data_IF_108406853573
#
_entry.id   IF_108406853573
#
_cell.length_a   1.000
_cell.length_b   1.000
_cell.length_c   1.000
_cell.angle_alpha   90.00
_cell.angle_beta   90.00
_cell.angle_gamma   90.00
#
_symmetry.space_group_name_H-M   'P 1'
#
loop_
_entity.id
_entity.type
_entity.pdbx_description
1 polymer ?
#
# COMPACT_ATOMS: atom_id res chain seq x y z
N UNK A 1 7.76 -13.47 12.11
CA UNK A 1 6.71 -13.41 11.13
C UNK A 1 7.19 -14.29 10.02
N UNK A 2 6.95 -15.02 9.00
CA UNK A 2 7.13 -15.34 7.42
C UNK A 2 7.58 -14.24 6.47
N UNK A 3 8.50 -14.41 5.94
CA UNK A 3 8.42 -13.14 5.05
C UNK A 3 7.93 -13.61 3.81
N UNK A 4 7.67 -12.58 3.07
CA UNK A 4 6.64 -12.68 2.12
C UNK A 4 6.92 -11.76 0.91
N UNK A 5 6.59 -12.33 -0.38
CA UNK A 5 6.83 -11.31 -1.43
C UNK A 5 5.53 -11.54 -2.27
N UNK A 6 4.95 -10.42 -2.87
CA UNK A 6 3.86 -10.45 -3.25
C UNK A 6 3.30 -9.43 -4.64
N UNK A 7 2.45 -9.38 -5.17
CA UNK A 7 2.31 -8.99 -5.92
C UNK A 7 0.83 -7.34 -5.31
N UNK A 8 1.31 -6.45 -6.73
CA UNK A 8 0.08 -5.52 -6.61
C UNK A 8 -0.71 -5.75 -7.98
N UNK A 9 -2.33 -5.57 -7.32
CA UNK A 9 -3.57 -5.90 -8.33
C UNK A 9 -3.96 -4.47 -8.51
N UNK A 10 -4.95 -4.47 -9.90
CA UNK A 10 -4.41 -4.85 -11.12
C UNK A 10 -3.24 -4.98 -11.65
N UNK A 11 -3.11 -5.95 -12.05
CA UNK A 11 -1.28 -5.70 -13.00
C UNK A 11 -1.78 -4.51 -13.88
N UNK A 12 -0.79 -3.40 -14.01
CA UNK A 12 -0.72 -2.81 -15.50
C UNK A 12 -0.47 -3.63 -16.77
N UNK A 13 -1.28 -2.92 -17.87
CA UNK A 13 -1.41 -3.71 -19.16
C UNK A 13 -2.01 -4.87 -19.20
N UNK A 14 -2.87 -5.21 -18.10
CA UNK A 14 -3.65 -6.16 -18.03
C UNK A 14 -4.82 -6.07 -17.78
N UNK A 15 -6.45 -6.85 -18.31
CA UNK A 15 -7.80 -6.82 -18.50
C UNK A 15 -7.88 -7.64 -17.23
N UNK A 16 -9.11 -7.19 -16.26
CA UNK A 16 -9.14 -8.04 -15.18
C UNK A 16 -9.72 -9.37 -15.50
N UNK A 17 -9.99 -9.66 -16.54
CA UNK A 17 -10.23 -10.99 -17.26
C UNK A 17 -9.69 -12.10 -17.75
N UNK A 18 -7.97 -11.41 -18.13
CA UNK A 18 -6.52 -11.85 -17.78
C UNK A 18 -5.71 -12.50 -16.32
N UNK A 19 -6.10 -11.62 -15.35
CA UNK A 19 -5.66 -11.98 -14.19
C UNK A 19 -5.84 -13.06 -13.60
N UNK A 20 -7.02 -14.34 -13.66
CA UNK A 20 -7.05 -15.45 -12.84
C UNK A 20 -5.73 -16.02 -13.77
N UNK A 21 -5.75 -15.69 -14.86
CA UNK A 21 -4.55 -16.67 -15.17
C UNK A 21 -3.19 -16.32 -15.08
N UNK A 22 -2.64 -15.17 -15.05
CA UNK A 22 -1.34 -14.63 -14.43
C UNK A 22 -1.22 -14.77 -13.17
N UNK A 23 -2.29 -14.71 -12.35
CA UNK A 23 -2.48 -15.03 -10.87
C UNK A 23 -2.03 -16.44 -10.29
N UNK A 24 -2.67 -17.36 -10.74
CA UNK A 24 -2.49 -18.54 -11.00
C UNK A 24 -0.83 -18.61 -11.31
N UNK A 25 -0.52 -18.35 -12.07
CA UNK A 25 1.19 -18.77 -12.57
C UNK A 25 1.84 -17.60 -11.40
N UNK A 26 1.47 -16.74 -10.96
CA UNK A 26 2.36 -15.97 -9.80
C UNK A 26 2.25 -16.78 -8.64
N UNK A 27 1.38 -17.55 -8.67
CA UNK A 27 1.20 -18.28 -6.82
C UNK A 27 1.66 -19.45 -7.16
N UNK A 28 2.24 -20.15 -8.49
CA UNK A 28 2.95 -21.19 -8.69
C UNK A 28 4.70 -20.76 -8.40
N UNK A 29 4.66 -19.67 -9.10
CA UNK A 29 6.18 -19.44 -8.54
C UNK A 29 6.43 -18.74 -7.37
N UNK A 30 5.31 -18.58 -6.26
CA UNK A 30 5.59 -18.66 -4.46
C UNK A 30 5.41 -17.27 -4.68
N UNK A 31 4.59 -16.38 -5.27
CA UNK A 31 4.03 -15.20 -4.60
C UNK A 31 3.28 -15.66 -3.67
N UNK A 32 2.47 -14.81 -2.83
CA UNK A 32 1.97 -15.48 -1.40
C UNK A 32 0.93 -14.81 -1.33
N UNK A 33 0.69 -13.33 -1.84
CA UNK A 33 -0.45 -12.22 -1.36
C UNK A 33 -0.23 -11.66 -2.99
N UNK A 34 -1.66 -11.15 -3.22
CA UNK A 34 -1.90 -10.30 -3.91
C UNK A 34 -2.80 -8.98 -3.40
N UNK A 35 -1.89 -7.84 -3.61
CA UNK A 35 -2.68 -6.47 -2.89
C UNK A 35 -3.06 -5.16 -4.02
N UNK A 36 -4.45 -4.68 -3.33
CA UNK A 36 -5.01 -4.11 -4.26
C UNK A 36 -4.87 -2.29 -3.73
N UNK A 37 -5.27 -1.91 -4.70
CA UNK A 37 -5.38 -0.04 -4.29
C UNK A 37 -6.00 0.63 -5.13
N UNK A 38 -6.80 1.66 -4.64
CA UNK A 38 -7.92 2.16 -4.67
C UNK A 38 -7.44 3.86 -4.82
N UNK A 39 -7.50 4.36 -6.72
CA UNK A 39 -6.86 5.65 -6.98
C UNK A 39 -7.65 5.84 -7.77
N UNK A 40 -7.07 6.19 -9.39
CA UNK A 40 -7.87 6.28 -10.57
C UNK A 40 -8.12 5.58 -11.56
N UNK A 41 -7.84 4.63 -11.06
CA UNK A 41 -8.16 3.07 -12.04
C UNK A 41 -9.46 2.13 -11.42
N UNK A 42 -9.44 1.09 -11.37
CA UNK A 42 -10.75 -0.05 -11.18
C UNK A 42 -10.38 0.31 -9.37
N UNK A 43 -11.60 -0.02 -8.49
CA UNK A 43 -11.50 0.02 -7.26
C UNK A 43 -10.85 -1.20 -6.26
N UNK A 44 -10.50 -0.72 -5.29
CA UNK A 44 -9.53 -1.88 -4.17
C UNK A 44 -10.32 -3.38 -4.34
N UNK A 45 -11.50 -3.70 -4.65
CA UNK A 45 -12.35 -4.84 -3.78
C UNK A 45 -12.22 -5.64 -5.41
N UNK A 46 -12.49 -5.09 -6.22
CA UNK A 46 -12.99 -5.87 -7.57
C UNK A 46 -11.80 -6.73 -7.91
N UNK A 47 -10.42 -6.25 -8.17
CA UNK A 47 -9.49 -7.45 -8.26
C UNK A 47 -9.08 -8.20 -7.53
N UNK A 48 -9.50 -8.18 -6.03
CA UNK A 48 -9.16 -9.04 -4.98
C UNK A 48 -10.49 -9.94 -5.33
N UNK A 49 -11.74 -9.71 -5.70
CA UNK A 49 -12.56 -10.95 -5.88
C UNK A 49 -12.35 -11.59 -6.70
N UNK A 50 -11.77 -10.94 -8.28
CA UNK A 50 -11.48 -12.02 -8.91
C UNK A 50 -9.89 -12.87 -8.89
N UNK A 51 -8.98 -12.33 -7.84
CA UNK A 51 -8.07 -13.30 -7.15
C UNK A 51 -8.33 -14.17 -6.36
N UNK A 52 -9.68 -13.88 -5.55
CA UNK A 52 -10.23 -14.89 -4.36
C UNK A 52 -11.08 -16.18 -5.19
N UNK A 53 -11.32 -16.29 -6.53
CA UNK A 53 -11.27 -17.07 -7.12
C UNK A 53 -10.87 -17.82 -7.57
N UNK A 54 -9.68 -17.51 -7.87
CA UNK A 54 -8.71 -18.01 -8.89
C UNK A 54 -7.33 -18.79 -8.41
N UNK A 55 -7.29 -17.87 -6.95
CA UNK A 55 -6.00 -18.61 -6.10
C UNK A 55 -6.37 -19.00 -4.84
N UNK A 56 -5.16 -19.63 -3.91
CA UNK A 56 -4.92 -19.64 -2.68
C UNK A 56 -4.27 -18.18 -2.03
N UNK A 57 -3.97 -16.99 -2.91
CA UNK A 57 -3.22 -16.58 -2.06
C UNK A 57 -3.88 -15.63 -1.13
N UNK A 58 -3.23 -14.91 -0.44
CA UNK A 58 -3.76 -13.90 0.83
C UNK A 58 -3.80 -12.66 0.11
N UNK A 59 -5.21 -12.17 0.36
CA UNK A 59 -5.52 -11.01 -0.34
C UNK A 59 -5.22 -9.22 0.83
N UNK A 60 -4.87 -8.51 0.35
CA UNK A 60 -4.94 -7.21 1.23
C UNK A 60 -5.19 -6.21 0.26
N UNK A 61 -5.95 -5.09 0.72
CA UNK A 61 -6.08 -3.70 0.33
C UNK A 61 -4.85 -2.72 0.87
N UNK A 62 -4.44 -1.86 -0.48
CA UNK A 62 -3.32 -0.92 -0.09
C UNK A 62 -3.67 0.58 -0.39
N UNK A 63 -4.26 1.03 -0.23
CA UNK A 63 -5.27 0.77 0.70
C UNK A 63 -7.07 1.43 -0.12
N UNK A 64 -8.01 1.09 1.18
CA UNK A 64 -9.46 1.48 0.73
C UNK A 64 -9.23 2.78 1.63
N UNK A 65 -9.92 3.85 0.82
CA UNK A 65 -10.05 5.57 1.45
C UNK A 65 -10.83 5.44 2.56
N UNK A 66 -10.75 5.99 3.86
CA UNK A 66 -11.50 6.32 4.64
C UNK A 66 -12.50 7.58 4.25
N UNK A 67 -12.30 8.53 3.29
CA UNK A 67 -12.86 9.54 2.98
C UNK A 67 -13.88 9.24 2.10
N UNK A 68 -13.54 8.93 1.17
CA UNK A 68 -14.79 8.48 -0.37
C UNK A 68 -15.32 7.08 0.38
N UNK A 69 -15.27 6.36 0.93
CA UNK A 69 -16.56 5.32 1.63
C UNK A 69 -16.69 5.46 3.14
N UNK A 70 -17.87 4.99 3.51
CA UNK A 70 -18.47 5.64 4.78
C UNK A 70 -17.90 4.27 5.42
N UNK A 71 -18.03 3.83 6.45
CA UNK A 71 -17.58 2.48 7.45
C UNK A 71 -18.10 1.48 7.18
N UNK A 72 -19.78 1.70 6.70
CA UNK A 72 -21.08 0.84 6.18
C UNK A 72 -20.44 0.05 5.33
N UNK A 73 -20.05 0.81 3.98
CA UNK A 73 -19.46 0.94 2.82
C UNK A 73 -18.57 -0.25 2.63
N UNK A 74 -17.45 0.05 3.37
CA UNK A 74 -16.42 -0.29 3.28
C UNK A 74 -16.72 -2.02 4.07
N UNK A 75 -17.58 -1.82 5.45
CA UNK A 75 -17.37 -3.18 6.07
C UNK A 75 -18.21 -4.20 5.18
N UNK A 76 -19.05 -3.76 4.34
CA UNK A 76 -20.20 -4.59 3.34
C UNK A 76 -19.02 -5.37 1.89
N UNK A 77 -18.00 -4.03 1.79
CA UNK A 77 -17.46 -5.18 0.53
C UNK A 77 -16.23 -5.50 1.15
N UNK A 78 -15.73 -5.20 2.23
CA UNK A 78 -14.79 -6.47 3.21
C UNK A 78 -15.70 -7.81 3.54
N UNK A 79 -16.47 -7.79 4.07
CA UNK A 79 -17.01 -9.35 4.02
C UNK A 79 -16.97 -10.04 2.71
N UNK A 80 -17.54 -9.25 1.82
CA UNK A 80 -17.88 -9.99 0.58
C UNK A 80 -16.62 -10.52 0.07
N UNK A 81 -15.38 -10.05 0.44
CA UNK A 81 -14.28 -10.54 0.24
C UNK A 81 -13.84 -11.51 1.11
N UNK A 82 -13.98 -11.19 2.36
CA UNK A 82 -13.76 -12.43 3.29
C UNK A 82 -14.36 -13.48 3.23
N UNK A 83 -15.87 -13.37 2.49
CA UNK A 83 -16.43 -14.76 2.46
C UNK A 83 -16.22 -15.44 1.19
N UNK A 84 -15.49 -14.77 0.11
CA UNK A 84 -15.10 -15.39 -1.41
C UNK A 84 -13.55 -15.89 -0.60
N UNK A 85 -12.93 -15.42 0.53
CA UNK A 85 -11.19 -15.84 0.58
C UNK A 85 -11.33 -15.70 2.04
N UNK A 86 -11.85 -17.10 2.71
CA UNK A 86 -12.03 -17.30 4.20
C UNK A 86 -10.87 -17.25 4.77
N UNK A 87 -10.66 -16.26 6.09
CA UNK A 87 -9.05 -15.98 6.41
C UNK A 87 -8.19 -15.81 5.54
N UNK A 88 -8.14 -15.12 4.73
CA UNK A 88 -7.25 -15.04 3.59
C UNK A 88 -7.08 -13.24 3.19
N UNK A 89 -8.19 -12.95 3.58
CA UNK A 89 -8.59 -11.24 3.29
C UNK A 89 -7.96 -10.65 4.47
N UNK A 90 -7.48 -9.49 4.24
CA UNK A 90 -6.50 -8.37 5.17
C UNK A 90 -7.46 -6.70 4.28
N UNK A 91 -7.94 -6.18 5.56
CA UNK A 91 -8.64 -4.75 4.89
C UNK A 91 -7.26 -4.30 5.60
N UNK A 92 -7.11 -3.11 4.58
CA UNK A 92 -5.98 -2.06 4.59
C UNK A 92 -6.86 -0.90 4.36
N UNK A 93 -6.51 0.27 5.27
CA UNK A 93 -6.91 1.55 5.00
C UNK A 93 -6.56 2.26 5.04
N UNK A 94 -6.65 3.47 4.88
CA UNK A 94 -5.81 5.00 4.79
C UNK A 94 -6.47 6.19 4.73
N UNK A 95 -5.61 7.20 4.96
CA UNK A 95 -7.23 8.61 4.19
C UNK A 95 -6.67 9.11 2.90
N UNK A 96 -5.75 8.71 2.27
CA UNK A 96 -5.76 8.88 0.91
C UNK A 96 -5.26 10.24 0.92
N UNK A 97 -5.04 11.33 -0.02
CA UNK A 97 -4.82 12.66 0.07
C UNK A 97 -5.68 13.62 -0.64
N UNK A 98 -5.85 15.11 -0.18
CA UNK A 98 -6.25 15.87 -0.89
C UNK A 98 -7.13 15.85 -2.10
N UNK A 99 -6.04 15.53 -3.13
CA UNK A 99 -6.48 15.46 -4.33
C UNK A 99 -7.84 14.49 -5.01
N UNK A 100 -7.65 12.76 -3.81
CA UNK A 100 -8.65 11.97 -4.40
C UNK A 100 -9.98 12.55 -3.68
N UNK A 101 -9.59 13.23 -2.54
CA UNK A 101 -11.03 13.43 -1.55
C UNK A 101 -11.70 14.36 -1.97
N UNK A 102 -11.00 15.69 -2.15
CA UNK A 102 -11.49 17.00 -2.78
C UNK A 102 -11.86 17.14 -3.70
N UNK A 103 -10.68 17.06 -4.35
CA UNK A 103 -10.76 17.12 -6.31
C UNK A 103 -11.47 16.27 -7.12
N UNK A 104 -11.67 14.62 -6.73
CA UNK A 104 -11.63 13.64 -7.34
C UNK A 104 -13.01 13.72 -7.02
N UNK A 105 -13.71 13.77 -5.54
CA UNK A 105 -14.67 12.92 -4.75
C UNK A 105 -15.55 14.09 -4.03
N UNK A 106 -15.14 15.69 -4.32
CA UNK A 106 -15.75 16.76 -3.50
C UNK A 106 -16.37 16.41 -1.92
N UNK A 107 -14.92 15.27 -1.32
CA UNK A 107 -15.42 15.52 0.16
C UNK A 107 -14.38 16.56 1.05
N UNK A 108 -14.36 16.77 1.91
CA UNK A 108 -13.57 17.46 2.83
C UNK A 108 -12.93 16.54 3.37
N UNK A 109 -11.32 16.98 3.36
CA UNK A 109 -9.71 16.38 3.67
C UNK A 109 -9.83 16.78 5.15
N UNK A 110 -10.12 17.23 6.24
CA UNK A 110 -9.95 16.95 7.60
C UNK A 110 -9.48 16.00 8.20
N UNK A 111 -8.61 16.43 9.48
CA UNK A 111 -8.26 15.37 10.90
C UNK A 111 -8.00 14.14 10.30
N UNK A 112 -6.98 14.01 9.34
CA UNK A 112 -6.93 12.68 8.46
C UNK A 112 -6.49 11.02 9.33
N UNK A 113 -6.04 11.24 10.82
CA UNK A 113 -5.16 10.45 11.93
C UNK A 113 -6.84 10.02 12.58
N UNK A 114 -7.76 11.49 12.89
CA UNK A 114 -8.78 10.94 13.70
C UNK A 114 -10.08 10.23 12.74
N UNK A 115 -9.99 10.63 11.48
CA UNK A 115 -10.87 10.03 10.36
C UNK A 115 -10.22 8.19 10.62
N UNK A 116 -9.45 8.40 9.99
CA UNK A 116 -9.13 6.53 9.93
C UNK A 116 -8.95 6.28 10.93
N UNK A 117 -8.62 6.64 12.75
CA UNK A 117 -9.55 5.95 13.64
C UNK A 117 -10.65 5.78 14.09
N UNK A 118 -11.49 6.44 13.84
CA UNK A 118 -12.78 6.15 13.87
C UNK A 118 -13.59 5.32 13.18
N UNK A 119 -13.22 5.60 12.08
CA UNK A 119 -13.41 4.19 11.26
C UNK A 119 -13.02 2.88 11.77
N UNK A 120 -11.98 2.89 12.24
CA UNK A 120 -11.44 1.51 12.68
C UNK A 120 -12.42 1.01 13.30
N UNK A 121 -12.65 2.22 14.65
CA UNK A 121 -13.62 1.68 15.70
C UNK A 121 -15.03 1.50 15.46
N UNK A 122 -15.33 1.58 14.08
CA UNK A 122 -16.75 1.61 13.96
C UNK A 122 -16.75 0.16 12.37
N UNK A 123 -15.03 -0.12 11.96
CA UNK A 123 -15.23 -1.52 11.21
C UNK A 123 -15.24 -2.34 12.39
N UNK A 124 -14.27 -2.37 12.97
CA UNK A 124 -14.43 -3.57 14.02
C UNK A 124 -15.51 -4.38 14.71
N UNK A 125 -16.33 -3.75 15.33
CA UNK A 125 -17.54 -4.20 15.90
C UNK A 125 -18.31 -4.11 14.10
N UNK A 126 -18.82 -3.61 13.54
CA UNK A 126 -19.43 -3.72 12.32
C UNK A 126 -19.27 -5.62 11.76
N UNK A 127 -17.66 -5.52 11.42
CA UNK A 127 -17.10 -7.48 10.59
C UNK A 127 -17.25 -8.37 11.85
N UNK A 128 -17.41 -7.95 13.08
CA UNK A 128 -18.11 -8.35 14.28
C UNK A 128 -19.52 -9.18 14.14
N UNK A 129 -20.35 -8.77 13.42
CA UNK A 129 -21.57 -8.42 13.70
C UNK A 129 -22.40 -7.92 14.27
N UNK A 130 -21.57 -7.17 15.41
CA UNK A 130 -22.36 -5.82 16.19
C UNK A 130 -23.13 -4.89 15.12
N UNK A 131 -23.99 -4.25 16.18
CA UNK A 131 -24.71 -2.75 16.07
C UNK A 131 -23.57 -2.08 16.15
N UNK A 132 -23.40 -1.09 15.17
CA UNK A 132 -22.55 0.26 15.41
C UNK A 132 -23.54 1.02 15.60
N UNK A 133 -23.36 2.39 16.82
CA UNK A 133 -23.83 3.44 17.37
C UNK A 133 -22.63 4.14 17.70
N UNK A 134 -22.12 4.89 16.32
CA UNK A 134 -20.88 6.00 16.89
C UNK A 134 -20.90 7.45 16.67
N UNK A 135 -20.75 8.32 17.94
CA UNK A 135 -20.65 9.84 17.54
C UNK A 135 -19.28 10.25 17.27
N UNK A 136 -18.45 10.80 16.13
CA UNK A 136 -17.22 11.21 16.18
C UNK A 136 -17.16 12.44 15.75
N UNK A 137 -15.77 12.98 16.00
CA UNK A 137 -15.64 14.05 15.16
C UNK A 137 -15.72 14.20 13.81
N UNK A 138 -15.00 13.17 13.11
CA UNK A 138 -15.39 13.53 11.47
C UNK A 138 -16.11 12.47 11.25
N UNK A 139 -16.79 11.72 11.80
CA UNK A 139 -17.80 10.56 11.46
C UNK A 139 -19.00 10.23 12.63
N UNK A 140 -20.34 9.90 12.00
CA UNK A 140 -21.51 9.35 12.86
C UNK A 140 -21.74 8.15 11.83
N UNK A 141 -22.08 7.04 12.66
CA UNK A 141 -23.02 5.78 12.35
C UNK A 141 -23.97 5.67 13.21
N UNK A 142 -25.24 5.41 12.82
CA UNK A 142 -26.42 5.31 13.73
C UNK A 142 -27.06 3.77 12.94
N UNK A 143 -26.34 2.92 14.25
CA UNK A 143 -27.49 1.42 14.09
C UNK A 143 -26.99 0.65 12.63
N UNK A 144 -26.05 1.16 12.21
CA UNK A 144 -25.50 0.11 11.22
C UNK A 144 -25.18 -1.62 12.06
N UNK A 145 -25.56 -2.62 11.07
CA UNK A 145 -25.18 -3.46 11.21
C UNK A 145 -24.90 -4.68 10.10
N UNK A 146 -24.07 -5.20 10.12
CA UNK A 146 -24.35 -6.46 9.14
C UNK A 146 -25.11 -7.50 9.09
N UNK A 147 -25.75 -7.57 8.08
CA UNK A 147 -26.71 -9.03 8.04
C UNK A 147 -25.81 -10.31 7.66
N UNK A 148 -24.74 -10.00 6.97
CA UNK A 148 -24.02 -11.40 6.69
C UNK A 148 -22.79 -10.81 6.97
N UNK A 149 -22.09 -11.29 8.40
CA UNK A 149 -20.84 -10.81 9.07
C UNK A 149 -19.85 -11.81 8.72
N UNK A 150 -18.68 -12.21 8.06
CA UNK A 150 -17.59 -12.72 8.08
C UNK A 150 -17.49 -13.65 9.22
N UNK A 151 -17.32 -15.02 8.92
CA UNK A 151 -17.34 -16.10 10.19
C UNK A 151 -15.87 -15.62 10.75
N UNK A 152 -14.99 -14.93 9.93
CA UNK A 152 -13.29 -14.68 10.64
C UNK A 152 -13.31 -13.20 10.16
N UNK A 153 -13.66 -12.11 11.15
CA UNK A 153 -13.31 -10.88 10.77
C UNK A 153 -11.51 -10.26 10.07
N UNK A 154 -11.67 -9.81 8.97
CA UNK A 154 -10.32 -9.61 8.66
C UNK A 154 -9.22 -8.52 9.19
N UNK A 155 -8.09 -9.10 9.75
CA UNK A 155 -7.62 -7.95 9.96
C UNK A 155 -7.48 -6.43 9.00
N UNK A 156 -7.16 -5.51 9.92
CA UNK A 156 -7.17 -4.15 9.89
C UNK A 156 -5.73 -3.53 9.96
N UNK A 157 -5.38 -3.50 8.61
CA UNK A 157 -3.92 -2.35 8.47
C UNK A 157 -4.14 -1.14 8.21
N UNK A 158 -3.52 -0.12 8.41
CA UNK A 158 -3.23 0.93 8.53
C UNK A 158 -2.25 1.62 7.39
N UNK A 159 -2.69 2.15 6.48
CA UNK A 159 -1.26 2.87 5.76
C UNK A 159 -1.22 4.43 6.62
N UNK A 160 0.40 3.96 7.03
CA UNK A 160 1.14 5.19 7.88
C UNK A 160 2.19 5.17 6.85
N UNK A 161 2.97 6.55 6.98
CA UNK A 161 3.87 7.53 6.78
C UNK A 161 5.04 7.93 7.69
N UNK A 162 3.89 8.94 8.41
CA UNK A 162 4.85 9.61 9.84
C UNK A 162 4.06 9.38 10.95
N UNK A 163 5.27 9.55 11.86
CA UNK A 163 4.94 9.11 13.46
C UNK A 163 3.46 9.34 13.76
N UNK A 164 2.92 10.36 13.48
CA UNK A 164 1.05 10.42 14.29
C UNK A 164 0.43 9.31 13.61
N UNK A 165 0.52 8.33 12.07
CA UNK A 165 0.15 7.25 11.53
C UNK A 165 0.33 6.29 12.02
N UNK A 166 1.86 6.33 12.14
CA UNK A 166 2.54 5.21 12.60
C UNK A 166 2.02 4.75 13.62
N UNK A 167 2.19 5.60 14.93
CA UNK A 167 2.00 5.75 15.95
C UNK A 167 0.44 4.98 16.35
N UNK A 168 -0.81 5.34 15.40
CA UNK A 168 -2.12 5.47 15.53
C UNK A 168 -2.15 3.78 14.94
N UNK A 169 -1.43 3.47 14.30
CA UNK A 169 -1.16 1.66 13.47
C UNK A 169 -0.95 0.89 14.50
N UNK A 170 0.18 1.36 15.44
CA UNK A 170 1.07 0.61 16.78
C UNK A 170 -0.69 0.72 17.74
N UNK A 171 -1.25 1.33 17.75
CA UNK A 171 -2.46 1.64 18.98
C UNK A 171 -3.46 1.08 18.22
N UNK A 172 -3.98 0.83 17.15
CA UNK A 172 -5.33 0.09 16.86
C UNK A 172 -5.26 -0.81 15.70
N UNK A 173 -4.28 -1.27 14.64
CA UNK A 173 -4.16 -1.71 13.47
C UNK A 173 -3.53 -2.92 13.81
N UNK A 174 -3.98 -4.08 12.84
CA UNK A 174 -3.12 -5.59 13.12
C UNK A 174 -1.99 -5.31 12.27
N UNK A 175 -1.56 -4.61 11.26
CA UNK A 175 -0.39 -4.25 10.70
C UNK A 175 -0.49 -2.91 9.99
N UNK A 176 0.86 -2.34 9.46
CA UNK A 176 0.93 -1.37 8.98
C UNK A 176 1.29 -1.79 7.72
N UNK A 177 0.84 -0.63 6.63
CA UNK A 177 1.51 0.05 4.86
C UNK A 177 2.02 0.50 5.03
N UNK A 178 3.67 0.54 4.60
CA UNK A 178 4.59 1.69 4.25
C UNK A 178 4.27 1.58 2.87
N UNK A 179 4.82 2.90 2.66
CA UNK A 179 5.17 3.58 1.19
C UNK A 179 6.19 4.11 0.80
N UNK A 180 6.35 4.40 -0.24
CA UNK A 180 7.49 5.57 -0.24
C UNK A 180 8.45 5.66 0.70
N UNK A 181 9.62 4.48 0.88
CA UNK A 181 10.70 4.90 1.57
C UNK A 181 11.60 3.67 0.67
N UNK A 182 13.40 3.86 1.55
CA UNK A 182 14.08 2.72 1.61
C UNK A 182 14.14 1.61 2.15
N UNK A 183 14.84 1.18 2.29
CA UNK A 183 15.07 -0.10 3.09
C UNK A 183 16.00 0.64 4.74
N UNK A 184 16.54 1.25 4.67
CA UNK A 184 17.74 1.99 5.18
C UNK A 184 16.34 3.22 6.39
N UNK A 185 15.21 3.07 5.76
CA UNK A 185 14.18 3.90 6.51
C UNK A 185 13.05 3.19 7.55
N UNK A 186 13.12 1.92 6.79
CA UNK A 186 12.41 0.85 7.56
C UNK A 186 12.63 0.90 8.76
N UNK A 187 13.33 0.97 9.66
CA UNK A 187 14.11 0.28 11.04
C UNK A 187 12.94 1.74 11.88
N UNK A 188 13.09 2.89 11.27
CA UNK A 188 13.27 4.43 12.23
C UNK A 188 11.25 3.99 11.90
N UNK A 189 10.42 3.79 11.11
CA UNK A 189 9.33 3.42 11.18
C UNK A 189 8.76 2.05 11.89
N UNK A 190 9.13 1.23 12.02
CA UNK A 190 8.55 -0.01 12.90
C UNK A 190 8.83 0.18 14.05
N UNK A 191 10.07 0.86 14.56
CA UNK A 191 10.24 1.38 16.41
C UNK A 191 9.10 2.41 16.76
N UNK A 192 8.63 3.28 15.90
CA UNK A 192 7.19 4.34 16.04
C UNK A 192 6.12 3.26 16.43
N UNK A 193 5.97 2.32 15.58
CA UNK A 193 4.73 1.46 15.68
C UNK A 193 4.70 0.30 16.70
N UNK A 194 5.84 -0.12 17.10
CA UNK A 194 6.25 -0.78 18.34
C UNK A 194 6.17 -0.33 19.02
N UNK A 195 6.63 0.97 19.72
CA UNK A 195 6.37 1.39 20.44
C UNK A 195 5.39 2.19 21.17
N UNK A 196 4.66 2.32 20.17
CA UNK A 196 3.22 3.06 20.32
C UNK A 196 1.95 1.60 20.63
N UNK A 197 2.11 0.38 20.10
CA UNK A 197 1.90 -0.36 20.50
C UNK A 197 1.95 -1.03 21.91
N UNK A 198 3.41 -0.96 22.48
CA UNK A 198 3.73 -1.23 24.01
C UNK A 198 2.75 -0.45 24.88
N UNK A 199 2.71 1.26 24.51
CA UNK A 199 2.44 1.58 25.25
C UNK A 199 0.65 2.07 25.56
N UNK A 200 0.32 1.36 24.30
CA UNK A 200 -1.38 0.40 24.36
C UNK A 200 -1.55 -0.27 24.74
N UNK A 201 -0.42 -1.12 25.34
CA UNK A 201 -0.69 -2.65 26.25
C UNK A 201 -0.60 -3.49 24.95
N UNK A 202 -0.28 -3.42 24.03
CA UNK A 202 -0.45 -4.80 22.89
C UNK A 202 0.79 -4.90 22.16
N UNK A 203 1.12 -6.33 22.10
CA UNK A 203 1.79 -7.23 21.76
C UNK A 203 2.58 -6.26 19.87
N UNK A 204 3.93 -5.60 20.55
CA UNK A 204 4.54 -5.12 19.10
C UNK A 204 4.62 -6.15 18.31
N UNK A 205 5.00 -7.57 18.82
CA UNK A 205 5.53 -8.76 17.79
C UNK A 205 4.39 -9.27 16.67
N UNK A 206 2.80 -8.93 17.31
CA UNK A 206 1.54 -9.28 16.68
C UNK A 206 0.95 -8.45 15.60
N UNK A 207 2.08 -6.81 15.21
CA UNK A 207 2.03 -6.23 13.85
C UNK A 207 2.49 -6.55 13.08
N UNK A 208 2.39 -6.93 12.30
CA UNK A 208 2.36 -7.28 10.65
C UNK A 208 3.33 -5.85 10.06
N UNK A 209 4.29 -5.75 9.44
CA UNK A 209 4.82 -4.93 8.91
C UNK A 209 4.63 -4.92 7.49
N UNK A 210 4.19 -4.32 6.82
CA UNK A 210 3.84 -4.49 5.21
C UNK A 210 4.74 -3.35 4.39
N UNK A 211 5.46 -3.65 3.24
CA UNK A 211 5.65 -2.49 2.75
C UNK A 211 5.35 -2.47 0.90
N UNK A 212 4.89 -1.29 0.29
CA UNK A 212 5.00 -1.23 -1.29
C UNK A 212 5.92 -0.84 -1.97
N UNK A 213 6.79 -1.46 -2.75
CA UNK A 213 7.58 -1.17 -3.28
C UNK A 213 7.76 -1.27 -4.72
N UNK A 214 8.31 -0.04 -5.14
CA UNK A 214 8.38 -0.18 -7.13
C UNK A 214 9.06 -0.58 -7.93
N UNK A 215 9.11 -1.40 -8.66
CA UNK A 215 10.16 -1.85 -9.63
C UNK A 215 10.33 -0.85 -10.97
N UNK A 216 10.96 -0.38 -11.53
CA UNK A 216 11.18 0.14 -12.71
C UNK A 216 11.46 -0.28 -13.84
N UNK A 217 10.78 -0.94 -14.56
CA UNK A 217 11.38 -2.27 -15.40
C UNK A 217 11.92 -1.62 -16.65
N UNK A 218 12.21 -0.33 -17.19
CA UNK A 218 12.84 0.60 -18.07
C UNK A 218 14.48 1.30 -17.50
N UNK A 219 15.15 1.11 -18.80
CA UNK A 219 16.46 1.91 -18.41
C UNK A 219 15.87 3.65 -18.63
N UNK A 220 14.83 4.11 -18.70
CA UNK A 220 14.56 5.21 -18.89
C UNK A 220 14.82 5.67 -17.24
N UNK A 221 15.71 6.76 -17.20
CA UNK A 221 16.20 7.83 -15.59
C UNK A 221 14.87 8.82 -16.05
N UNK A 222 14.34 9.62 -17.19
CA UNK A 222 13.56 10.56 -16.80
C UNK A 222 12.39 10.03 -16.65
N UNK A 223 11.68 8.67 -17.31
CA UNK A 223 10.55 8.45 -16.13
C UNK A 223 10.37 7.85 -15.00
N UNK A 224 11.68 7.33 -14.67
CA UNK A 224 11.55 7.25 -13.25
C UNK A 224 11.53 8.27 -12.67
N UNK A 225 11.96 9.85 -12.84
CA UNK A 225 12.39 10.60 -11.94
C UNK A 225 11.41 11.93 -11.99
N UNK A 226 10.16 11.28 -13.14
CA UNK A 226 9.29 11.74 -13.00
C UNK A 226 8.18 11.01 -12.40
N UNK A 227 7.93 9.79 -12.38
CA UNK A 227 7.40 9.08 -11.20
C UNK A 227 7.42 9.68 -9.53
N UNK A 228 8.75 9.75 -9.55
CA UNK A 228 9.00 10.28 -8.47
C UNK A 228 9.10 11.64 -7.78
N UNK A 229 8.92 12.62 -9.19
CA UNK A 229 8.41 13.94 -8.79
C UNK A 229 6.83 13.99 -8.47
N UNK A 230 6.34 12.56 -9.60
CA UNK A 230 4.46 13.51 -8.97
C UNK A 230 4.25 12.95 -7.85
N UNK A 231 5.44 11.89 -7.10
CA UNK A 231 4.60 11.48 -5.51
C UNK A 231 5.38 12.76 -4.72
N UNK A 232 6.57 12.62 -4.96
CA UNK A 232 7.60 13.64 -3.79
C UNK A 232 6.90 15.28 -4.10
N UNK A 233 6.12 15.44 -4.52
CA UNK A 233 5.29 16.91 -4.56
C UNK A 233 4.09 16.89 -3.79
N UNK A 234 3.19 15.30 -3.79
CA UNK A 234 2.09 15.75 -2.53
C UNK A 234 2.74 16.04 -1.57
N UNK A 235 1.81 17.14 -0.71
CA UNK A 235 2.09 17.42 0.75
C UNK A 235 2.73 16.51 1.68
N UNK A 236 2.34 15.55 1.50
CA UNK A 236 2.08 14.18 2.50
C UNK A 236 3.42 13.32 2.18
N UNK A 237 3.77 13.46 1.56
CA UNK A 237 5.37 12.64 0.33
C UNK A 237 6.18 13.42 1.37
N UNK A 238 6.20 15.00 0.53
CA UNK A 238 7.05 16.03 1.11
C UNK A 238 7.59 16.06 2.49
N UNK A 239 6.52 16.03 3.28
CA UNK A 239 6.35 15.92 4.96
C UNK A 239 7.39 14.51 4.97
N UNK A 240 6.69 13.30 4.59
CA UNK A 240 7.47 12.20 4.77
C UNK A 240 8.68 12.20 4.38
N UNK A 241 9.19 12.43 3.42
CA UNK A 241 10.85 12.90 2.90
C UNK A 241 11.15 13.89 4.06
N UNK A 242 10.61 14.80 4.06
CA UNK A 242 11.27 15.56 5.47
C UNK A 242 11.38 15.26 6.74
N UNK A 243 10.91 14.63 7.12
CA UNK A 243 10.34 13.67 8.38
C UNK A 243 11.75 12.23 8.56
N UNK A 244 12.08 11.79 6.84
CA UNK A 244 13.14 10.83 6.91
C UNK A 244 14.36 11.45 6.87
N UNK A 245 14.50 12.66 6.90
CA UNK A 245 15.73 13.63 6.98
C UNK A 245 16.42 13.77 5.23
N UNK A 246 15.42 13.95 4.16
CA UNK A 246 15.75 14.11 2.81
C UNK A 246 15.53 15.69 2.52
N UNK A 247 15.12 16.17 3.33
CA UNK A 247 14.97 18.11 2.99
C UNK A 247 15.99 18.66 2.35
N UNK A 248 16.97 18.68 2.46
CA UNK A 248 18.15 19.18 1.81
C UNK A 248 18.27 19.01 0.62
N UNK A 249 18.25 17.60 0.07
CA UNK A 249 18.46 16.73 -0.67
C UNK A 249 17.03 16.98 -2.06
N UNK A 250 15.92 17.10 -1.06
CA UNK A 250 14.95 17.76 -2.38
C UNK A 250 14.37 18.91 -2.13
N UNK A 251 15.11 19.67 -1.18
CA UNK A 251 14.31 21.38 -1.90
C UNK A 251 14.41 21.90 -2.75
N UNK A 252 16.02 21.88 -3.89
CA UNK A 252 15.77 22.17 -5.43
C UNK A 252 14.58 21.37 -6.05
N UNK A 253 14.21 20.34 -5.87
CA UNK A 253 12.67 19.52 -6.66
C UNK A 253 11.68 20.54 -6.18
N UNK A 254 11.64 20.71 -5.02
CA UNK A 254 10.43 21.33 -4.72
C UNK A 254 10.15 22.75 -5.11
N UNK A 255 11.40 23.45 -4.62
CA UNK A 255 11.43 25.21 -5.11
C UNK A 255 11.29 24.87 -6.59
N UNK A 256 11.32 24.15 -7.35
CA UNK A 256 11.44 24.35 -8.81
C UNK A 256 9.89 24.10 -9.28
N UNK A 257 9.93 22.73 -8.50
CA UNK A 257 8.14 22.66 -8.90
C UNK A 257 7.23 24.13 -8.14
N UNK A 258 7.57 24.11 -7.12
CA UNK A 258 6.39 25.58 -6.77
C UNK A 258 6.61 26.82 -7.68
N UNK A 259 7.76 26.87 -8.20
CA UNK A 259 7.90 27.81 -9.28
C UNK A 259 7.25 27.55 -11.02
N UNK A 260 6.58 25.95 -10.99
CA UNK A 260 5.98 25.98 -11.91
C UNK A 260 7.28 25.24 -13.05
N UNK A 261 8.06 25.19 -13.07
CA UNK A 261 9.02 24.71 -13.63
C UNK A 261 9.71 23.21 -13.03
N UNK A 262 8.33 22.29 -14.10
CA UNK A 262 8.71 21.48 -14.32
C UNK A 262 9.61 20.22 -14.40
N UNK A 263 10.46 20.79 -15.39
CA UNK A 263 11.83 20.43 -16.00
C UNK A 263 12.54 20.77 -15.27
N UNK A 264 13.03 21.16 -14.50
CA UNK A 264 14.13 21.73 -13.49
C UNK A 264 13.48 20.95 -11.90
N UNK A 265 12.31 21.14 -12.08
CA UNK A 265 12.38 20.20 -10.60
C UNK A 265 12.67 18.17 -10.75
N UNK A 266 12.51 17.96 -12.31
CA UNK A 266 12.52 16.61 -12.08
C UNK A 266 13.71 16.40 -12.51
N UNK A 267 14.79 17.07 -12.91
CA UNK A 267 16.39 17.41 -13.30
C UNK A 267 16.67 17.47 -11.91
N UNK A 268 16.31 18.03 -10.73
CA UNK A 268 16.91 18.62 -9.39
C UNK A 268 16.84 17.37 -8.20
N UNK A 269 16.19 16.29 -9.05
CA UNK A 269 15.86 14.77 -7.81
C UNK A 269 17.27 14.23 -7.95
N UNK A 270 18.16 14.18 -6.95
CA UNK A 270 19.62 13.31 -6.64
C UNK A 270 19.51 11.92 -7.14
N UNK A 271 19.75 11.13 -7.99
CA UNK A 271 20.08 9.95 -8.56
C UNK A 271 20.08 9.12 -7.58
N UNK A 272 20.90 9.33 -6.05
CA UNK A 272 20.77 8.96 -4.94
C UNK A 272 19.38 8.44 -4.70
N UNK A 273 18.26 9.39 -4.59
CA UNK A 273 16.79 9.29 -4.20
C UNK A 273 15.95 8.47 -5.23
N UNK A 274 16.20 8.47 -6.33
CA UNK A 274 15.51 7.59 -7.00
C UNK A 274 16.23 6.04 -7.07
N UNK A 275 17.57 5.68 -6.60
CA UNK A 275 18.05 4.65 -6.62
C UNK A 275 17.29 4.21 -4.81
N UNK A 276 16.75 5.16 -4.16
CA UNK A 276 16.88 4.76 -2.44
C UNK A 276 15.28 4.26 -2.94
N UNK A 277 14.43 4.88 -3.75
CA UNK A 277 12.68 4.34 -3.72
C UNK A 277 12.55 3.87 -4.91
N UNK A 278 13.36 3.52 -5.81
CA UNK A 278 12.77 3.01 -7.54
C UNK A 278 13.66 1.13 -7.37
N UNK A 279 13.13 0.37 -7.25
CA UNK A 279 14.18 -0.85 -7.89
C UNK A 279 14.49 -0.74 -9.14
N UNK A 280 15.55 -0.60 -9.71
CA UNK A 280 15.64 -0.79 -11.18
C UNK A 280 17.08 -1.52 -11.54
N UNK A 281 17.11 -2.40 -12.97
CA UNK A 281 18.53 -2.63 -13.09
C UNK A 281 17.95 -4.15 -13.23
N UNK A 282 19.12 -5.38 -13.50
CA UNK A 282 18.86 -6.56 -13.04
C UNK A 282 18.35 -7.09 -12.18
N UNK A 283 17.71 -8.18 -12.80
CA UNK A 283 16.75 -8.69 -11.62
C UNK A 283 17.37 -9.38 -10.35
N UNK A 284 18.61 -9.84 -10.34
CA UNK A 284 19.30 -10.24 -9.11
C UNK A 284 19.93 -8.96 -8.28
N UNK A 285 20.37 -7.65 -8.91
CA UNK A 285 20.08 -6.29 -7.73
C UNK A 285 18.96 -5.88 -7.27
N UNK A 286 17.75 -6.40 -8.10
CA UNK A 286 16.44 -5.87 -7.43
C UNK A 286 15.88 -7.25 -6.51
N UNK A 287 16.34 -8.37 -6.51
CA UNK A 287 16.20 -9.39 -5.68
C UNK A 287 16.94 -8.82 -4.29
N UNK A 288 18.25 -8.25 -4.80
CA UNK A 288 19.14 -8.18 -3.22
C UNK A 288 18.37 -6.78 -2.60
N UNK A 289 17.69 -5.74 -2.93
CA UNK A 289 16.89 -4.35 -2.68
C UNK A 289 15.67 -5.36 -2.03
N UNK A 290 15.11 -5.98 -2.95
CA UNK A 290 13.90 -6.36 -1.92
C UNK A 290 14.09 -7.60 -0.68
N UNK A 291 15.20 -8.47 -0.49
CA UNK A 291 16.06 -8.87 0.59
C UNK A 291 16.15 -8.01 1.38
N UNK A 292 16.97 -6.82 0.89
CA UNK A 292 17.39 -5.55 2.25
C UNK A 292 15.99 -5.14 2.71
N UNK A 293 14.59 -4.84 1.80
CA UNK A 293 13.75 -4.46 2.88
C UNK A 293 13.04 -5.34 3.98
N UNK A 294 13.39 -7.10 3.56
CA UNK A 294 12.59 -7.82 4.50
C UNK A 294 13.43 -8.45 5.59
N UNK A 295 15.02 -7.82 5.62
CA UNK A 295 15.80 -7.92 6.68
C UNK A 295 15.81 -6.56 7.72
N UNK A 296 15.02 -5.33 6.78
CA UNK A 296 15.01 -4.16 7.50
C UNK A 296 13.79 -4.34 8.80
N UNK A 297 12.87 -4.93 8.57
CA UNK A 297 11.90 -5.67 9.50
C UNK A 297 10.84 -5.74 8.72
N UNK A 298 10.53 -5.18 6.99
CA UNK A 298 9.47 -5.56 6.38
C UNK A 298 9.16 -7.46 6.57
N UNK A 299 7.27 -7.68 6.78
CA UNK A 299 7.16 -8.84 6.99
C UNK A 299 6.66 -9.32 5.33
N UNK A 300 5.90 -8.64 4.72
CA UNK A 300 5.72 -8.42 3.15
C UNK A 300 6.00 -7.57 2.42
N UNK A 301 6.51 -7.69 1.42
CA UNK A 301 6.95 -6.56 0.24
C UNK A 301 6.04 -7.15 -0.62
N UNK A 302 5.32 -6.24 -1.55
CA UNK A 302 4.36 -6.07 -2.52
C UNK A 302 4.68 -5.53 -3.56
N UNK A 303 5.23 -6.15 -4.85
CA UNK A 303 6.30 -5.31 -5.85
C UNK A 303 4.78 -4.72 -6.44
N UNK A 304 5.14 -3.15 -7.22
CA UNK A 304 4.32 -2.38 -7.81
C UNK A 304 5.48 -2.56 -9.09
N UNK A 305 5.07 -3.05 -10.25
CA UNK A 305 5.92 -3.02 -11.79
C UNK A 305 5.48 -1.64 -12.52
N UNK A 306 6.40 -0.88 -13.18
CA UNK A 306 6.14 0.59 -13.57
C UNK A 306 7.17 0.44 -14.81
N UNK A 307 6.51 0.66 -15.62
CA UNK A 307 7.19 0.45 -17.39
C UNK A 307 6.60 2.14 -18.28
N UNK A 308 7.85 3.13 -18.64
CA UNK A 308 7.06 3.74 -19.50
C UNK A 308 6.95 3.30 -20.95
N UNK A 309 7.35 1.75 -20.85
CA UNK A 309 7.21 1.58 -22.76
C UNK A 309 5.90 1.95 -23.22
N UNK A 310 6.00 2.65 -24.25
CA UNK A 310 4.48 3.03 -25.09
C UNK A 310 3.79 2.27 -25.54
N UNK A 311 4.74 1.08 -26.44
CA UNK A 311 4.56 -0.45 -26.84
C UNK A 311 3.77 -1.40 -26.02
N UNK A 312 2.19 -1.57 -25.86
CA UNK A 312 1.51 -2.09 -25.02
C UNK A 312 1.85 -3.80 -24.45
N UNK A 313 2.28 -4.42 -26.08
CA UNK A 313 2.54 -5.56 -26.08
C UNK A 313 4.05 -5.68 -25.04
N UNK A 314 5.03 -5.14 -25.39
CA UNK A 314 6.68 -4.81 -24.71
C UNK A 314 6.30 -4.40 -23.19
N UNK A 315 5.45 -3.40 -22.93
CA UNK A 315 5.34 -3.48 -21.35
C UNK A 315 4.36 -4.32 -20.47
N UNK A 316 3.74 -5.37 -21.23
CA UNK A 316 3.06 -6.92 -20.93
C UNK A 316 4.19 -7.89 -21.02
N UNK A 317 5.60 -7.91 -21.71
CA UNK A 317 6.56 -8.73 -21.83
C UNK A 317 7.12 -8.45 -21.01
N UNK A 318 7.44 -7.15 -21.00
CA UNK A 318 8.51 -6.84 -19.48
C UNK A 318 8.02 -7.24 -18.09
N UNK A 319 6.75 -6.81 -18.13
CA UNK A 319 6.23 -7.33 -16.66
C UNK A 319 5.63 -8.78 -16.40
N UNK A 320 5.71 -9.55 -17.56
CA UNK A 320 5.60 -10.93 -16.93
C UNK A 320 6.84 -11.18 -16.77
N UNK A 321 8.47 -10.77 -17.21
CA UNK A 321 9.36 -11.53 -17.81
C UNK A 321 9.65 -11.24 -15.97
N UNK A 322 9.39 -9.44 -15.37
CA UNK A 322 9.65 -9.23 -13.68
C UNK A 322 9.01 -10.33 -13.25
N UNK A 323 7.37 -10.39 -13.10
CA UNK A 323 7.05 -11.43 -12.84
C UNK A 323 7.49 -12.66 -12.54
N UNK A 324 7.90 -13.33 -13.42
CA UNK A 324 8.95 -14.53 -13.29
C UNK A 324 9.92 -14.52 -13.06
N UNK A 325 11.10 -14.07 -13.30
CA UNK A 325 12.47 -13.60 -12.63
C UNK A 325 12.55 -12.49 -10.90
N UNK A 326 11.51 -11.98 -10.84
CA UNK A 326 11.47 -11.89 -9.25
C UNK A 326 10.68 -12.68 -8.26
N UNK A 327 10.03 -14.07 -8.95
CA UNK A 327 9.62 -14.86 -8.06
C UNK A 327 10.18 -15.25 -6.69
N UNK A 328 9.52 -15.77 -5.73
CA UNK A 328 10.09 -15.75 -4.42
C UNK A 328 11.18 -17.35 -4.21
N UNK A 329 11.54 -17.68 -4.63
CA UNK A 329 12.26 -18.71 -4.76
C UNK A 329 13.09 -18.98 -3.48
N UNK A 330 14.22 -17.65 -3.18
CA UNK A 330 15.20 -17.51 -2.07
C UNK A 330 14.89 -16.80 -1.06
N UNK A 331 13.67 -15.80 -1.10
CA UNK A 331 13.76 -14.73 -0.11
C UNK A 331 13.20 -15.35 1.45
N UNK A 332 12.72 -16.58 1.31
CA UNK A 332 12.92 -17.64 2.64
C UNK A 332 14.20 -17.94 3.17
N UNK A 333 14.69 -17.61 4.34
CA UNK A 333 15.79 -17.91 5.07
C UNK A 333 16.00 -19.15 4.84
N UNK A 334 17.58 -19.61 4.76
CA UNK A 334 17.90 -21.58 5.11
C UNK A 334 17.19 -21.49 5.64
#
# INVERSE_FOLDING_TARGET
MEKRVALTVPVEGFTLSEHPDLLREAERLGYRDAWSYEADGIDAFTPLAVAAQATGLRLGTAIVNAFTRGPATIAQSAAGIAELAPGRFILGIGAGSNVIVEGWNGGVFTKPATRVRETIRCLRPALAGERVAFRGQTLTVDGFRLSRPPATPPPIYVAALRAGMLALAGELADGVILNWLAPEDVPRCVDVVREAAERAGRDPAGIEITCRVFVHLDADDIAARRHVAAYLNVPVYRAFHEWLGRTDALAPMWEAWGRGDRRAAVAAIPRRVIDDLLMCGPAGTIRARIRAYLDAGVDTAFLTFFSAEPDSARKRDLILTATRTLASGPYSAP
#
